data_IF_324265788177
#
_entry.id   IF_324265788177
#
_cell.length_a   1.000
_cell.length_b   1.000
_cell.length_c   1.000
_cell.angle_alpha   90.00
_cell.angle_beta   90.00
_cell.angle_gamma   90.00
#
_symmetry.space_group_name_H-M   'P 1'
#
loop_
_entity.id
_entity.type
_entity.pdbx_description
1 polymer ?
#
# COMPACT_ATOMS: atom_id res chain seq x y z
N UNK A 1 15.66 -12.93 5.53
CA UNK A 1 16.05 -13.08 4.48
C UNK A 1 16.39 -11.75 3.60
N UNK A 2 17.87 -11.48 3.24
CA UNK A 2 17.99 -10.24 2.68
C UNK A 2 17.94 -9.96 1.66
N UNK A 3 17.89 -8.79 1.32
CA UNK A 3 16.82 -8.28 0.17
C UNK A 3 18.28 -7.21 -0.16
N UNK A 4 18.69 -7.45 -1.14
CA UNK A 4 20.29 -6.34 -1.51
C UNK A 4 21.26 -6.29 -0.14
N UNK A 5 21.91 -5.52 -0.04
CA UNK A 5 22.75 -5.15 0.54
C UNK A 5 22.76 -4.51 2.21
N UNK A 6 21.73 -3.75 1.96
CA UNK A 6 21.63 -3.21 3.42
C UNK A 6 20.11 -3.40 3.63
N UNK A 7 19.49 -4.20 3.25
CA UNK A 7 17.57 -4.53 3.66
C UNK A 7 17.56 -5.86 3.46
N UNK A 8 16.81 -5.93 4.48
CA UNK A 8 16.22 -7.65 4.84
C UNK A 8 14.61 -7.51 4.93
N UNK A 9 13.62 -8.76 4.61
CA UNK A 9 12.44 -8.89 4.83
C UNK A 9 12.13 -9.99 6.20
N UNK A 10 11.58 -9.88 6.75
CA UNK A 10 11.26 -10.84 7.81
C UNK A 10 10.21 -11.62 7.72
N UNK A 11 11.16 -13.00 7.38
CA UNK A 11 10.04 -13.75 6.91
C UNK A 11 9.48 -14.68 8.26
N UNK A 12 8.16 -15.04 7.99
CA UNK A 12 6.39 -16.06 8.25
C UNK A 12 7.55 -16.40 9.73
N UNK A 13 8.36 -17.63 10.03
CA UNK A 13 8.46 -18.49 10.62
C UNK A 13 9.36 -17.26 11.87
N UNK A 14 9.76 -16.68 11.79
CA UNK A 14 10.63 -15.13 12.33
C UNK A 14 9.97 -14.77 13.39
N UNK A 15 8.23 -14.25 12.59
CA UNK A 15 7.41 -13.52 13.16
C UNK A 15 6.49 -14.71 14.10
N UNK A 16 6.11 -15.63 13.91
CA UNK A 16 5.87 -16.53 14.77
C UNK A 16 6.35 -17.36 15.33
N UNK A 17 8.08 -17.50 15.34
CA UNK A 17 8.83 -17.44 16.76
C UNK A 17 9.06 -16.03 17.98
N UNK A 18 8.45 -15.22 17.03
CA UNK A 18 8.33 -14.29 18.18
C UNK A 18 7.17 -14.14 19.24
N UNK A 19 6.18 -14.21 18.21
CA UNK A 19 4.83 -14.04 19.19
C UNK A 19 4.88 -14.84 20.02
N UNK A 20 5.74 -15.87 20.40
CA UNK A 20 6.01 -16.87 21.27
C UNK A 20 6.16 -16.04 22.94
N UNK A 21 6.91 -14.80 22.39
CA UNK A 21 8.00 -14.39 23.72
C UNK A 21 6.77 -13.13 23.75
N UNK A 22 7.00 -12.90 25.87
CA UNK A 22 6.86 -12.16 26.24
C UNK A 22 6.58 -10.58 25.75
N UNK A 23 5.14 -9.72 25.28
CA UNK A 23 5.21 -8.46 24.82
C UNK A 23 6.03 -8.02 25.33
N UNK A 24 7.16 -6.71 24.98
CA UNK A 24 7.55 -5.90 25.02
C UNK A 24 6.71 -4.53 25.68
N UNK A 25 7.17 -3.16 26.11
CA UNK A 25 6.62 -2.12 26.15
C UNK A 25 6.01 -1.05 25.01
N UNK A 26 4.99 -0.85 24.51
CA UNK A 26 4.95 -0.28 23.30
C UNK A 26 4.60 1.23 23.52
N UNK A 27 5.21 2.02 22.82
CA UNK A 27 5.97 3.47 22.87
C UNK A 27 4.81 3.81 21.48
N UNK A 28 3.64 4.64 21.22
CA UNK A 28 3.15 5.00 20.33
C UNK A 28 3.73 6.54 20.10
N UNK A 29 4.37 6.71 18.96
CA UNK A 29 4.90 8.21 18.33
C UNK A 29 3.85 8.85 17.46
N UNK A 30 2.81 9.71 17.95
CA UNK A 30 1.62 9.95 16.94
C UNK A 30 1.36 11.74 16.70
N UNK A 31 0.84 11.97 15.79
CA UNK A 31 0.60 14.08 16.16
C UNK A 31 -1.00 14.39 16.47
N UNK A 32 -1.84 15.17 16.28
CA UNK A 32 -2.85 15.04 16.65
C UNK A 32 -3.38 15.89 15.66
N UNK A 33 -2.90 16.82 14.76
CA UNK A 33 -3.62 17.08 12.88
C UNK A 33 -2.39 17.35 12.57
N UNK A 34 -2.52 16.40 11.14
CA UNK A 34 -1.59 16.84 9.91
C UNK A 34 -1.06 18.37 9.58
N UNK A 35 0.29 18.23 9.17
CA UNK A 35 0.70 19.70 8.84
C UNK A 35 0.87 19.45 7.25
N UNK A 36 1.46 20.59 6.64
CA UNK A 36 1.72 20.86 5.10
C UNK A 36 3.58 20.18 5.26
N UNK A 37 3.81 20.60 6.11
CA UNK A 37 5.47 20.35 6.50
C UNK A 37 5.74 18.88 7.24
N UNK A 38 4.88 17.92 7.94
CA UNK A 38 4.90 17.32 8.64
C UNK A 38 5.10 17.53 10.05
N UNK A 39 5.26 16.51 11.01
CA UNK A 39 5.15 17.25 12.07
C UNK A 39 6.43 16.06 12.90
N UNK A 40 7.08 15.76 12.32
CA UNK A 40 8.30 15.44 12.63
C UNK A 40 8.14 13.96 13.48
N UNK A 41 7.00 13.02 13.51
CA UNK A 41 6.56 11.53 14.23
C UNK A 41 8.09 10.76 13.64
N UNK A 42 8.49 10.42 12.75
CA UNK A 42 9.66 9.47 12.30
C UNK A 42 11.39 10.31 12.75
N UNK A 43 11.48 11.41 13.04
CA UNK A 43 12.32 12.12 13.22
C UNK A 43 12.64 11.57 14.84
N UNK A 44 11.55 12.20 15.78
CA UNK A 44 11.02 11.63 17.35
C UNK A 44 11.24 10.35 17.67
N UNK A 45 10.81 9.31 16.75
CA UNK A 45 10.72 7.65 16.89
C UNK A 45 12.15 7.75 16.82
N UNK A 46 13.37 7.82 15.42
CA UNK A 46 14.36 7.90 15.53
C UNK A 46 15.25 8.17 16.52
N UNK A 47 14.64 9.24 16.95
CA UNK A 47 15.72 9.85 18.23
C UNK A 47 15.63 9.83 19.57
N UNK A 48 14.17 8.82 19.92
CA UNK A 48 14.21 8.20 21.08
C UNK A 48 14.68 7.07 21.07
N UNK A 49 14.69 6.41 19.96
CA UNK A 49 15.26 4.96 20.10
C UNK A 49 16.93 5.14 20.13
N UNK A 50 17.32 6.18 19.79
CA UNK A 50 18.58 6.27 19.98
C UNK A 50 18.57 6.67 21.17
N UNK A 51 18.27 7.67 22.12
CA UNK A 51 18.14 7.83 23.25
C UNK A 51 17.67 6.51 24.15
N UNK A 52 17.30 5.49 23.96
CA UNK A 52 16.78 4.77 25.01
C UNK A 52 18.22 3.21 24.54
N UNK A 53 17.97 3.03 23.62
CA UNK A 53 19.75 2.52 23.12
C UNK A 53 21.00 2.86 23.92
N UNK A 54 20.88 4.22 24.05
CA UNK A 54 22.27 4.68 24.69
C UNK A 54 21.83 4.82 26.39
N UNK A 55 20.65 4.29 26.39
CA UNK A 55 20.39 4.22 28.53
C UNK A 55 20.69 2.62 27.99
N UNK A 56 21.12 1.82 27.46
CA UNK A 56 21.22 0.21 27.66
C UNK A 56 19.77 -0.85 27.20
N UNK A 57 18.92 0.36 27.28
CA UNK A 57 17.43 -0.42 26.27
C UNK A 57 17.43 -1.23 25.25
N UNK A 58 17.19 -2.63 25.17
CA UNK A 58 16.63 -3.23 24.27
C UNK A 58 15.76 -2.54 23.50
N UNK A 59 15.18 -1.72 21.83
CA UNK A 59 14.54 -0.88 21.34
C UNK A 59 14.11 -1.58 19.75
N UNK A 60 13.25 -1.46 19.45
CA UNK A 60 13.20 -2.12 17.96
C UNK A 60 12.09 -0.93 17.22
N UNK A 61 12.38 -0.17 16.59
CA UNK A 61 11.31 1.12 15.58
C UNK A 61 10.66 0.33 14.43
N UNK A 62 9.35 0.89 14.72
CA UNK A 62 8.46 0.31 13.70
C UNK A 62 8.41 1.57 13.45
N UNK A 63 8.52 1.62 11.66
CA UNK A 63 8.37 2.76 10.99
C UNK A 63 8.00 2.53 9.97
N UNK A 64 7.02 3.44 9.59
CA UNK A 64 6.22 3.37 8.20
C UNK A 64 7.12 3.48 6.49
N UNK A 65 6.75 3.00 6.07
CA UNK A 65 7.56 2.75 4.60
C UNK A 65 7.18 3.96 3.76
N UNK A 66 8.07 4.52 3.36
CA UNK A 66 7.65 5.92 2.41
C UNK A 66 7.26 5.48 0.93
N UNK A 67 6.27 6.77 0.71
CA UNK A 67 5.49 6.75 -0.48
C UNK A 67 6.76 7.18 -1.40
N UNK A 68 7.09 6.99 -2.60
CA UNK A 68 7.47 8.46 -3.40
C UNK A 68 7.18 9.88 -3.75
N UNK A 69 5.52 9.94 -3.77
CA UNK A 69 4.80 10.89 -3.69
C UNK A 69 5.63 12.19 -2.83
N UNK A 70 5.43 11.55 -1.33
CA UNK A 70 6.14 12.85 -0.33
C UNK A 70 7.34 12.26 -0.29
N UNK A 71 8.14 11.55 -0.76
CA UNK A 71 9.69 11.24 -0.60
C UNK A 71 9.94 12.93 -1.77
N UNK A 72 9.68 13.01 -2.58
CA UNK A 72 9.71 14.20 -3.53
C UNK A 72 9.03 15.59 -3.30
N UNK A 73 8.24 15.50 -2.73
CA UNK A 73 7.17 16.34 -1.73
C UNK A 73 7.83 17.62 -0.92
N UNK A 74 7.27 17.85 -0.45
CA UNK A 74 7.61 18.92 0.84
C UNK A 74 7.90 18.26 2.46
N UNK A 75 7.40 16.92 2.39
CA UNK A 75 7.30 16.04 3.54
C UNK A 75 8.50 15.22 3.48
N UNK A 76 8.98 15.04 2.57
CA UNK A 76 10.51 14.73 2.72
C UNK A 76 9.79 12.42 3.09
N UNK A 77 11.07 12.18 3.37
CA UNK A 77 11.28 10.70 3.89
C UNK A 77 11.01 10.04 4.55
N UNK A 78 10.78 8.97 4.85
CA UNK A 78 10.70 8.26 6.41
C UNK A 78 11.39 7.61 6.78
N UNK A 79 13.03 8.38 6.65
CA UNK A 79 14.23 7.84 7.28
C UNK A 79 14.73 8.77 8.69
N UNK A 80 13.69 9.68 8.74
CA UNK A 80 14.02 10.75 10.22
C UNK A 80 14.65 12.05 9.67
N UNK A 81 15.54 12.75 10.64
CA UNK A 81 16.22 13.53 9.76
C UNK A 81 17.26 14.32 10.62
N UNK A 82 18.25 15.29 10.39
CA UNK A 82 19.66 15.83 11.48
C UNK A 82 20.28 14.34 11.59
N UNK A 83 20.67 14.42 12.91
CA UNK A 83 21.63 13.22 13.61
C UNK A 83 20.36 11.54 14.11
N UNK A 84 18.78 12.23 14.14
CA UNK A 84 17.86 11.03 14.40
C UNK A 84 17.38 10.81 13.10
N UNK A 85 18.49 10.01 12.44
CA UNK A 85 18.68 9.31 11.15
C UNK A 85 18.53 8.12 10.87
N UNK A 86 17.76 7.02 10.03
CA UNK A 86 18.45 5.89 9.87
C UNK A 86 19.07 5.84 8.14
N UNK A 87 20.24 5.46 8.33
CA UNK A 87 21.20 5.14 7.00
C UNK A 87 21.07 3.86 6.55
N UNK A 88 21.17 3.60 4.75
CA UNK A 88 21.47 4.50 4.03
C UNK A 88 20.25 5.08 3.65
N UNK A 89 19.61 6.41 3.62
CA UNK A 89 18.59 7.53 3.58
C UNK A 89 17.74 6.60 2.21
N UNK A 90 18.78 6.72 0.93
CA UNK A 90 18.75 6.59 -0.39
C UNK A 90 17.44 5.02 -0.61
N UNK A 91 18.16 4.00 0.22
CA UNK A 91 17.91 2.68 0.01
C UNK A 91 16.20 2.46 0.88
N UNK A 92 15.92 3.44 1.97
CA UNK A 92 15.04 3.18 2.47
C UNK A 92 13.89 4.21 1.68
N UNK A 93 14.15 5.76 1.26
CA UNK A 93 12.95 6.73 0.59
C UNK A 93 12.66 6.11 -0.86
N UNK A 94 14.00 5.24 -1.35
CA UNK A 94 13.44 4.92 -2.70
C UNK A 94 13.14 3.68 -3.39
N UNK A 95 11.93 3.12 -3.50
CA UNK A 95 11.31 1.59 -3.83
C UNK A 95 11.56 0.84 -2.90
N UNK A 96 13.06 1.24 -1.75
CA UNK A 96 12.96 -0.11 -0.12
C UNK A 96 12.71 -1.44 -0.85
N UNK A 97 11.99 -2.44 -0.46
CA UNK A 97 11.90 -3.68 -0.84
C UNK A 97 10.66 -3.59 -1.55
N UNK A 98 10.51 -2.84 -2.37
CA UNK A 98 9.41 -2.89 -3.68
C UNK A 98 7.95 -3.17 -3.27
N UNK A 99 7.71 -2.97 -1.56
CA UNK A 99 6.23 -2.91 -1.58
C UNK A 99 5.28 -2.47 -2.06
N UNK A 100 5.37 -0.52 -1.97
CA UNK A 100 4.56 -0.01 -3.18
C UNK A 100 4.49 -0.27 -4.36
N UNK A 101 5.63 -0.80 -5.20
CA UNK A 101 5.23 -1.05 -6.46
C UNK A 101 4.48 -2.48 -6.06
N UNK A 102 4.35 -3.69 -5.29
CA UNK A 102 3.41 -4.53 -5.38
C UNK A 102 2.35 -3.71 -5.42
N UNK A 103 1.80 -3.21 -4.27
CA UNK A 103 0.68 -2.62 -4.37
C UNK A 103 0.07 -1.68 -5.18
N UNK A 104 0.90 -0.89 -5.70
CA UNK A 104 0.28 -0.25 -6.89
C UNK A 104 0.40 -1.62 -8.19
N UNK A 105 0.76 -2.72 -8.21
CA UNK A 105 0.72 -3.24 -9.62
C UNK A 105 -0.69 -4.19 -9.27
N UNK A 106 -1.26 -4.70 -7.35
CA UNK A 106 -2.30 -5.33 -7.15
C UNK A 106 -3.39 -4.75 -7.81
N UNK A 107 -2.87 -3.16 -6.87
CA UNK A 107 -4.55 -2.50 -7.10
C UNK A 107 -4.76 -2.34 -8.45
N UNK A 108 -3.98 -1.87 -9.30
CA UNK A 108 -3.66 -2.01 -11.10
C UNK A 108 -4.54 -2.76 -11.83
N UNK A 109 -3.82 -4.34 -11.41
CA UNK A 109 -4.21 -5.24 -11.58
C UNK A 109 -5.69 -5.45 -11.75
N UNK A 110 -6.65 -5.14 -10.79
CA UNK A 110 -7.87 -5.37 -10.71
C UNK A 110 -8.47 -4.34 -11.27
N UNK A 111 -8.37 -3.18 -11.57
CA UNK A 111 -8.64 -2.07 -12.03
C UNK A 111 -8.63 -2.67 -14.12
N UNK A 112 -7.38 -3.24 -14.19
CA UNK A 112 -7.58 -3.79 -15.55
C UNK A 112 -8.85 -4.85 -15.61
N UNK A 113 -8.76 -5.61 -14.68
CA UNK A 113 -9.58 -6.82 -14.70
C UNK A 113 -11.29 -6.58 -14.85
N UNK A 114 -10.85 -5.22 -13.93
CA UNK A 114 -12.32 -4.76 -14.03
C UNK A 114 -13.53 -3.83 -15.67
N UNK A 115 -12.02 -3.21 -16.40
CA UNK A 115 -12.22 -2.91 -17.48
C UNK A 115 -12.22 -4.04 -18.59
N UNK A 116 -11.57 -4.92 -18.47
CA UNK A 116 -11.89 -6.04 -19.76
C UNK A 116 -13.19 -7.40 -19.37
N UNK A 117 -13.10 -7.18 -18.29
CA UNK A 117 -14.27 -7.90 -17.86
C UNK A 117 -16.23 -7.37 -18.62
N UNK A 118 -16.06 -5.61 -18.34
CA UNK A 118 -16.96 -4.98 -19.19
C UNK A 118 -16.78 -4.93 -20.82
N UNK A 119 -15.44 -5.36 -21.37
CA UNK A 119 -15.35 -5.17 -22.74
C UNK A 119 -15.41 -6.67 -23.44
N UNK A 120 -14.89 -7.73 -22.59
CA UNK A 120 -15.46 -9.10 -22.96
C UNK A 120 -17.34 -9.59 -22.58
N UNK A 121 -18.06 -8.40 -22.73
CA UNK A 121 -19.50 -8.79 -22.49
C UNK A 121 -20.12 -8.69 -21.68
N UNK A 122 -19.48 -8.59 -20.45
CA UNK A 122 -20.02 -7.93 -19.00
C UNK A 122 -21.08 -9.01 -17.95
N UNK A 123 -20.50 -9.77 -18.11
CA UNK A 123 -21.90 -11.10 -17.36
C UNK A 123 -22.43 -10.86 -15.93
N UNK A 124 -20.78 -10.10 -15.64
CA UNK A 124 -21.96 -8.95 -13.96
C UNK A 124 -22.55 -8.16 -13.87
N UNK A 125 -23.06 -7.73 -15.16
CA UNK A 125 -23.56 -6.45 -15.11
C UNK A 125 -23.19 -5.22 -15.01
N UNK A 126 -21.65 -5.04 -14.44
CA UNK A 126 -21.19 -3.92 -13.81
C UNK A 126 -21.65 -2.72 -14.52
N UNK A 127 -21.99 -2.12 -13.98
CA UNK A 127 -22.44 -0.62 -14.19
C UNK A 127 -21.34 0.36 -14.92
N UNK A 128 -20.76 0.92 -15.88
CA UNK A 128 -19.34 1.59 -16.34
C UNK A 128 -19.65 2.91 -15.76
N UNK A 129 -20.49 3.18 -15.37
CA UNK A 129 -20.69 4.71 -14.41
C UNK A 129 -20.94 4.59 -12.81
N UNK A 130 -21.14 3.56 -12.55
CA UNK A 130 -20.52 3.36 -10.98
C UNK A 130 -19.57 2.17 -10.45
N UNK A 131 -18.47 2.45 -11.07
CA UNK A 131 -17.43 2.24 -10.80
C UNK A 131 -16.85 2.42 -9.22
N UNK A 132 -16.65 2.23 -8.42
CA UNK A 132 -16.11 2.78 -6.84
C UNK A 132 -14.47 2.40 -6.73
N UNK A 133 -13.86 1.65 -7.70
CA UNK A 133 -12.32 1.14 -7.74
C UNK A 133 -11.73 2.08 -8.42
N UNK A 134 -10.80 2.99 -8.02
CA UNK A 134 -9.82 3.64 -8.91
C UNK A 134 -8.73 3.01 -8.87
N UNK A 135 -8.04 3.49 -9.94
CA UNK A 135 -6.20 3.55 -10.33
C UNK A 135 -5.32 4.21 -9.50
N UNK A 136 -3.97 3.51 -9.49
CA UNK A 136 -2.99 4.35 -8.27
C UNK A 136 -2.00 4.40 -9.00
N UNK A 137 -1.35 5.52 -8.35
CA UNK A 137 0.00 5.39 -8.91
C UNK A 137 0.72 6.17 -7.46
N UNK A 138 2.27 5.81 -7.14
CA UNK A 138 3.12 6.10 -6.10
C UNK A 138 3.45 7.26 -6.33
N UNK A 139 2.39 8.56 -6.56
CA UNK A 139 3.21 9.85 -6.64
C UNK A 139 1.59 10.77 -6.83
N UNK A 140 2.56 12.28 -6.30
CA UNK A 140 0.80 13.37 -5.99
C UNK A 140 1.01 13.56 -7.65
N UNK A 141 0.14 13.62 -8.16
CA UNK A 141 -0.10 13.48 -9.38
C UNK A 141 -1.79 14.55 -9.44
N UNK A 142 -1.79 15.66 -9.29
CA UNK A 142 -3.34 16.63 -9.48
C UNK A 142 -3.74 15.96 -10.60
N UNK A 143 -2.83 16.16 -11.89
CA UNK A 143 -3.62 16.06 -13.30
C UNK A 143 -4.56 14.52 -12.97
N UNK A 144 -4.27 14.07 -12.71
CA UNK A 144 -4.71 12.34 -13.13
C UNK A 144 -5.79 12.07 -11.75
N UNK A 145 -6.20 12.75 -10.93
CA UNK A 145 -7.67 12.85 -9.98
C UNK A 145 -8.40 12.37 -11.08
N UNK A 146 -8.76 13.10 -11.29
CA UNK A 146 -9.95 12.74 -12.51
C UNK A 146 -9.65 12.79 -13.95
N UNK A 147 -9.86 11.76 -14.41
CA UNK A 147 -9.39 11.70 -15.99
C UNK A 147 -10.82 10.60 -17.00
N UNK A 148 -10.16 10.48 -18.15
CA UNK A 148 -11.64 9.23 -18.98
C UNK A 148 -10.57 8.63 -19.29
N UNK A 149 -10.66 6.95 -19.06
CA UNK A 149 -10.27 6.11 -20.02
C UNK A 149 -10.47 5.38 -20.75
N UNK A 150 -10.51 4.62 -21.65
CA UNK A 150 -10.68 3.38 -22.70
C UNK A 150 -10.63 4.63 -24.01
N UNK A 151 -10.45 5.52 -23.98
CA UNK A 151 -10.05 6.26 -25.18
C UNK A 151 -9.47 5.64 -26.68
N UNK A 152 -9.99 5.84 -27.50
CA UNK A 152 -9.15 5.48 -29.01
C UNK A 152 -9.99 4.20 -29.56
N UNK A 153 -11.52 4.52 -29.37
CA UNK A 153 -11.97 3.42 -30.29
C UNK A 153 -12.46 2.11 -29.41
N UNK A 154 -13.07 1.32 -29.90
CA UNK A 154 -14.00 0.07 -29.69
C UNK A 154 -12.74 -1.08 -29.17
N UNK A 155 -11.86 -1.15 -29.55
CA UNK A 155 -10.60 -2.14 -29.33
C UNK A 155 -9.81 -1.75 -27.85
N UNK A 156 -9.93 -0.58 -27.08
CA UNK A 156 -9.51 0.09 -26.13
C UNK A 156 -10.92 0.09 -24.73
N UNK A 157 -12.49 -0.42 -25.41
CA UNK A 157 -13.01 -0.96 -24.36
C UNK A 157 -13.76 0.40 -24.20
N UNK A 158 -14.64 0.45 -23.30
CA UNK A 158 -15.86 1.39 -23.06
C UNK A 158 -15.37 2.64 -22.30
N UNK A 159 -15.41 3.72 -23.01
CA UNK A 159 -14.70 4.79 -22.17
C UNK A 159 -15.74 5.45 -20.97
N UNK A 160 -15.09 5.76 -19.87
CA UNK A 160 -15.63 5.45 -18.47
C UNK A 160 -14.66 7.25 -17.83
N UNK A 161 -15.49 7.73 -16.94
CA UNK A 161 -14.75 8.17 -15.81
C UNK A 161 -14.09 7.28 -14.73
N UNK A 162 -12.50 7.53 -14.36
CA UNK A 162 -11.93 6.95 -13.84
C UNK A 162 -10.70 8.50 -12.54
N UNK A 163 -9.71 7.75 -12.44
CA UNK A 163 -8.95 8.47 -11.64
C UNK A 163 -7.95 8.27 -10.89
N UNK A 164 -6.72 8.88 -10.46
CA UNK A 164 -5.80 7.87 -9.98
C UNK A 164 -5.24 8.43 -8.50
N UNK A 165 -5.11 7.63 -7.68
CA UNK A 165 -5.24 7.92 -6.54
C UNK A 165 -3.64 8.01 -6.19
N UNK A 166 -3.02 8.30 -4.90
CA UNK A 166 -1.79 8.15 -4.27
C UNK A 166 -1.84 6.33 -4.02
N UNK A 167 -0.69 5.75 -4.41
CA UNK A 167 -0.88 4.31 -3.89
C UNK A 167 -0.83 3.90 -2.65
N UNK A 168 -0.43 4.68 -1.21
CA UNK A 168 -0.65 4.86 -0.07
C UNK A 168 -1.79 4.96 0.68
N UNK A 169 -2.68 5.53 -0.29
CA UNK A 169 -4.13 5.88 0.35
C UNK A 169 -5.23 4.40 -0.46
N UNK A 170 -4.54 3.73 -1.13
CA UNK A 170 -5.06 2.76 -1.53
C UNK A 170 -5.75 1.86 -0.73
N UNK A 171 -7.13 1.00 -0.86
CA UNK A 171 -7.58 0.06 0.13
C UNK A 171 -6.68 -1.16 0.28
N UNK A 172 -5.85 -1.57 -0.78
CA UNK A 172 -4.93 -2.59 -0.69
C UNK A 172 -3.74 -2.27 0.39
N UNK A 173 -3.35 -0.85 0.31
CA UNK A 173 -2.58 -0.77 1.23
C UNK A 173 -3.18 -0.78 3.26
N UNK A 174 -4.42 -0.38 2.75
CA UNK A 174 -5.14 0.08 4.50
C UNK A 174 -5.28 -2.16 4.55
N UNK A 175 -5.58 -2.91 3.62
CA UNK A 175 -5.92 -4.25 4.10
C UNK A 175 -4.55 -5.02 4.02
N UNK A 176 -3.40 -4.59 3.46
CA UNK A 176 -2.13 -5.29 3.77
C UNK A 176 -1.83 -4.67 5.19
N UNK A 177 -1.57 -3.79 5.65
CA UNK A 177 -1.57 -3.03 7.26
C UNK A 177 -2.29 -4.15 8.58
N UNK A 178 -3.86 -4.72 7.61
CA UNK A 178 -4.51 -5.19 8.83
C UNK A 178 -4.39 -7.13 8.44
N UNK A 179 -3.94 -7.46 7.47
CA UNK A 179 -3.66 -8.81 6.98
C UNK A 179 -3.08 -9.48 8.25
N UNK A 180 -3.24 -10.52 8.82
CA UNK A 180 -2.58 -11.59 10.06
C UNK A 180 -1.64 -12.52 8.47
N UNK A 181 -1.90 -12.52 7.50
CA UNK A 181 -1.63 -13.76 6.85
C UNK A 181 -1.70 -13.53 5.12
N UNK A 182 -1.30 -14.72 4.29
CA UNK A 182 -1.67 -14.64 3.02
C UNK A 182 -2.92 -15.16 2.56
N UNK A 183 -3.95 -15.89 3.62
CA UNK A 183 -5.04 -16.22 3.38
C UNK A 183 -5.70 -15.30 3.76
N UNK A 184 -5.73 -14.84 5.06
CA UNK A 184 -6.43 -13.21 5.23
C UNK A 184 -6.81 -12.25 4.41
N UNK A 185 -4.93 -11.73 3.70
CA UNK A 185 -5.08 -11.42 3.06
C UNK A 185 -5.67 -11.60 1.41
N UNK A 186 -5.84 -12.48 1.41
CA UNK A 186 -6.89 -13.29 0.13
C UNK A 186 -8.05 -12.57 -0.09
N UNK A 187 -8.43 -13.08 1.32
CA UNK A 187 -10.15 -13.02 1.85
C UNK A 187 -10.71 -11.94 1.98
N UNK A 188 -9.41 -10.74 2.74
CA UNK A 188 -9.62 -9.57 2.09
C UNK A 188 -9.81 -8.84 1.00
N UNK A 189 -9.24 -8.80 -0.20
CA UNK A 189 -8.87 -8.99 -1.24
C UNK A 189 -10.19 -9.05 -2.24
N UNK A 190 -10.69 -10.74 -1.77
CA UNK A 190 -12.06 -11.04 -2.17
C UNK A 190 -13.41 -10.26 -1.70
N UNK A 191 -13.32 -9.53 -1.10
CA UNK A 191 -14.02 -8.19 -0.35
C UNK A 191 -14.40 -7.05 -1.02
N UNK A 192 -13.54 -6.62 -1.06
CA UNK A 192 -13.34 -5.26 -2.30
C UNK A 192 -14.57 -4.81 -3.11
N UNK A 193 -15.33 -4.09 -2.59
CA UNK A 193 -16.19 -3.81 -3.75
C UNK A 193 -15.79 -2.96 -4.99
N UNK A 194 -15.88 -3.52 -6.11
CA UNK A 194 -15.59 -2.63 -7.06
C UNK A 194 -16.15 -1.34 -7.76
N UNK A 195 -17.77 -1.93 -7.57
CA UNK A 195 -18.81 -1.11 -8.07
C UNK A 195 -20.04 -1.63 -8.06
N UNK A 196 -21.09 -1.46 -8.51
CA UNK A 196 -22.54 -1.64 -8.71
C UNK A 196 -22.78 -2.09 -10.03
N UNK A 197 -23.66 -3.58 -10.24
CA UNK A 197 -23.97 -3.78 -11.43
C UNK A 197 -25.59 -2.95 -11.59
N UNK A 198 -26.37 -3.24 -12.82
CA UNK A 198 -27.31 -2.12 -13.56
C UNK A 198 -28.43 -2.16 -12.20
N UNK A 199 -28.86 -3.47 -11.33
CA UNK A 199 -29.56 -3.54 -10.64
C UNK A 199 -29.51 -2.83 -9.14
N UNK A 200 -27.82 -2.27 -8.98
CA UNK A 200 -27.64 -1.10 -7.83
C UNK A 200 -27.19 -2.29 -6.73
N UNK A 201 -26.95 -3.82 -6.80
CA UNK A 201 -25.78 -4.51 -6.20
C UNK A 201 -24.34 -4.24 -5.77
N UNK A 202 -24.22 -4.77 -5.19
CA UNK A 202 -22.53 -4.71 -5.21
C UNK A 202 -21.49 -5.55 -5.67
N UNK A 203 -20.58 -5.33 -6.45
CA UNK A 203 -19.86 -6.52 -7.21
C UNK A 203 -18.38 -6.16 -6.33
N UNK A 204 -18.31 -7.58 -6.09
CA UNK A 204 -17.17 -8.17 -5.72
C UNK A 204 -15.82 -8.19 -6.07
N UNK A 205 -14.61 -8.13 -5.76
CA UNK A 205 -13.44 -8.44 -6.73
C UNK A 205 -13.35 -9.96 -6.72
N UNK A 206 -13.81 -10.73 -5.60
CA UNK A 206 -14.16 -12.76 -5.92
C UNK A 206 -14.79 -12.77 -6.77
N UNK A 207 -15.89 -12.03 -7.62
CA UNK A 207 -16.56 -12.26 -8.72
C UNK A 207 -16.78 -11.96 -9.52
N UNK A 208 -14.87 -11.43 -9.70
CA UNK A 208 -13.72 -11.61 -10.87
C UNK A 208 -13.08 -12.45 -10.68
N UNK A 209 -12.76 -13.47 -9.48
CA UNK A 209 -11.84 -14.03 -9.22
C UNK A 209 -10.42 -13.41 -9.08
N UNK A 210 -10.20 -12.16 -8.60
CA UNK A 210 -8.99 -11.39 -9.25
C UNK A 210 -8.29 -11.56 -7.48
N UNK A 211 -8.90 -12.56 -6.48
CA UNK A 211 -7.64 -11.95 -4.87
C UNK A 211 -6.72 -13.05 -5.27
N UNK A 212 -7.14 -14.13 -6.33
CA UNK A 212 -5.19 -14.85 -5.97
C UNK A 212 -4.15 -14.38 -6.79
N UNK A 213 -4.86 -13.56 -7.86
CA UNK A 213 -3.56 -13.16 -8.35
C UNK A 213 -3.02 -11.83 -8.01
N UNK A 214 -4.22 -11.25 -7.45
CA UNK A 214 -3.33 -10.00 -6.45
C UNK A 214 -2.75 -10.62 -5.19
N UNK A 215 -2.64 -11.27 -4.35
CA UNK A 215 -2.18 -11.98 -3.65
C UNK A 215 -0.77 -12.39 -3.98
N UNK A 216 -0.97 -13.05 -5.64
CA UNK A 216 1.12 -13.66 -5.79
C UNK A 216 1.34 -12.57 -6.25
N UNK A 217 0.68 -11.29 -6.39
CA UNK A 217 1.70 -10.02 -6.17
C UNK A 217 2.41 -9.46 -5.51
N UNK A 218 1.21 -9.83 -4.25
CA UNK A 218 1.64 -9.25 -2.89
C UNK A 218 2.48 -10.39 -1.81
N UNK A 219 2.74 -11.27 -2.54
CA UNK A 219 3.68 -12.78 -1.43
C UNK A 219 4.46 -12.24 -0.49
N UNK A 220 5.33 -11.12 -1.12
CA UNK A 220 6.60 -10.67 -0.10
C UNK A 220 6.58 -9.42 0.10
N UNK A 221 4.98 -8.65 -0.02
CA UNK A 221 4.99 -7.17 0.42
C UNK A 221 4.42 -7.27 1.69
N UNK A 222 3.97 -8.44 1.88
CA UNK A 222 3.07 -9.17 3.51
C UNK A 222 3.98 -9.28 4.71
N UNK A 223 5.47 -9.79 4.24
CA UNK A 223 6.89 -9.69 4.59
C UNK A 223 7.67 -8.05 5.50
N UNK A 224 7.40 -7.79 6.81
CA UNK A 224 8.01 -6.92 6.95
C UNK A 224 9.17 -6.65 7.30
N UNK A 225 9.80 -5.43 6.74
CA UNK A 225 11.32 -5.53 6.14
C UNK A 225 12.07 -4.09 6.80
#
# INVERSE_FOLDING_TARGET
>A
EQYGRYKAKIGADAIAAAMKKPDGKLILVTAINPTPAGEGKTTTTVGLGDALSRLGKKCVLALREPSLGPVMGIKGGAAGGGYAQVVPMEDINLHFTGDMHAITAANNLLSAMIDNHIHQGNALGIDPTNIVWKRVLDMNDRALRQTVVALGGKVNGKPREDGFMITVASEIMAILCLADSLSDLKKRFGDIIIGYNYDGAPVYARDLKAEGAMCALMKDAIKPN
#
